data_IF_758286657959
#
_entry.id   IF_758286657959
#
_cell.length_a   1.000
_cell.length_b   1.000
_cell.length_c   1.000
_cell.angle_alpha   90.00
_cell.angle_beta   90.00
_cell.angle_gamma   90.00
#
_symmetry.space_group_name_H-M   'P 1'
#
loop_
_entity.id
_entity.type
_entity.pdbx_description
1 polymer ?
#
# COMPACT_ATOMS: atom_id res chain seq x y z
N UNK A 1 -8.06 -11.38 -4.48
CA UNK A 1 -9.34 -10.69 -4.82
C UNK A 1 -9.42 -9.54 -5.36
N UNK A 2 -10.36 -8.54 -6.07
CA UNK A 2 -9.81 -7.55 -7.15
C UNK A 2 -10.42 -6.43 -6.29
N UNK A 3 -8.82 -5.44 -6.39
CA UNK A 3 -8.58 -4.34 -5.33
C UNK A 3 -8.61 -2.97 -6.41
N UNK A 4 -9.53 -1.97 -6.41
CA UNK A 4 -9.26 -0.47 -7.17
C UNK A 4 -8.28 -0.20 -5.86
N UNK A 5 -7.31 0.38 -7.06
CA UNK A 5 -5.74 1.35 -6.24
C UNK A 5 -5.71 2.21 -6.78
N UNK A 6 -4.93 3.47 -6.62
CA UNK A 6 -4.36 4.19 -7.17
C UNK A 6 -2.55 4.09 -7.26
N UNK A 7 -2.52 3.27 -9.09
CA UNK A 7 -1.57 3.53 -9.43
C UNK A 7 -0.28 5.16 -9.28
N UNK A 8 0.71 5.27 -8.55
CA UNK A 8 1.49 6.25 -8.56
C UNK A 8 2.20 6.23 -10.04
N UNK A 9 2.90 5.76 -10.29
CA UNK A 9 3.49 5.40 -12.09
C UNK A 9 2.47 5.99 -13.14
N UNK A 10 1.26 5.55 -12.96
CA UNK A 10 0.15 5.93 -14.78
C UNK A 10 -0.62 7.07 -13.58
N UNK A 11 -0.69 7.75 -12.61
CA UNK A 11 -1.44 8.69 -12.09
C UNK A 11 -2.94 8.15 -12.30
N UNK A 12 -3.44 7.07 -12.02
CA UNK A 12 -4.81 6.82 -12.35
C UNK A 12 -5.26 5.66 -11.62
N UNK A 13 -6.14 5.35 -11.06
CA UNK A 13 -6.76 4.29 -10.38
C UNK A 13 -7.01 3.06 -11.67
N UNK A 14 -6.38 1.91 -10.97
CA UNK A 14 -6.47 0.24 -11.76
C UNK A 14 -7.08 -0.52 -10.67
N UNK A 15 -7.31 -1.87 -11.28
CA UNK A 15 -7.62 -3.13 -10.32
C UNK A 15 -6.70 -3.37 -10.77
N UNK A 16 -6.20 -4.31 -9.24
CA UNK A 16 -5.34 -5.15 -9.22
C UNK A 16 -5.94 -6.44 -8.28
N UNK A 17 -5.43 -7.88 -8.83
CA UNK A 17 -5.37 -9.12 -8.11
C UNK A 17 -4.71 -9.10 -6.77
N UNK A 18 -5.35 -9.43 -5.49
CA UNK A 18 -4.55 -9.07 -4.54
C UNK A 18 -4.87 -10.71 -3.70
N UNK A 19 -3.56 -11.18 -3.35
CA UNK A 19 -3.72 -12.60 -2.79
C UNK A 19 -3.23 -11.75 -0.60
N UNK A 20 -3.79 -11.80 -0.24
CA UNK A 20 -3.69 -11.54 1.15
C UNK A 20 -3.15 -12.93 1.59
N UNK A 21 -2.38 -12.69 1.89
CA UNK A 21 -1.27 -14.45 2.68
C UNK A 21 -0.26 -13.52 3.89
N UNK A 22 -0.10 -14.13 5.21
CA UNK A 22 1.08 -14.00 5.91
C UNK A 22 2.46 -14.01 5.18
N UNK A 23 2.78 -14.48 3.80
CA UNK A 23 3.94 -14.66 3.24
C UNK A 23 4.15 -13.37 2.26
N UNK A 24 2.83 -12.80 2.32
CA UNK A 24 2.73 -11.45 1.61
C UNK A 24 2.57 -9.67 2.05
N UNK A 25 1.54 -10.36 3.20
CA UNK A 25 1.18 -9.05 3.71
C UNK A 25 2.01 -8.59 5.20
N UNK A 26 1.60 -7.75 5.51
CA UNK A 26 2.03 -7.39 6.78
C UNK A 26 0.63 -6.43 7.05
N UNK A 27 -0.04 -7.03 8.36
CA UNK A 27 -1.13 -6.30 8.63
C UNK A 27 -0.30 -5.55 10.03
N UNK A 28 -1.16 -4.19 9.87
CA UNK A 28 -0.64 -3.33 10.97
C UNK A 28 -1.80 -3.06 11.93
N UNK A 29 -2.16 -2.77 13.02
CA UNK A 29 -3.49 -2.77 14.31
C UNK A 29 -4.37 -1.12 14.15
N UNK A 30 -5.47 -1.53 14.08
CA UNK A 30 -6.22 -0.50 13.42
C UNK A 30 -6.25 0.66 14.95
N UNK A 31 -5.99 0.66 15.66
CA UNK A 31 -5.88 1.57 16.72
C UNK A 31 -5.16 2.25 16.60
N UNK A 32 -4.04 2.54 15.85
CA UNK A 32 -2.88 3.22 15.56
C UNK A 32 -3.50 4.43 14.37
N UNK A 33 -2.65 6.19 15.17
CA UNK A 33 -3.06 6.81 14.36
C UNK A 33 -2.60 6.98 12.87
N UNK A 34 -1.36 6.09 12.70
CA UNK A 34 -0.51 6.40 11.76
C UNK A 34 -1.38 5.14 10.98
N UNK A 35 -2.17 5.85 9.90
CA UNK A 35 -2.90 5.57 9.35
C UNK A 35 -2.87 4.68 7.71
N UNK A 36 -1.62 3.57 8.05
CA UNK A 36 -1.10 2.33 7.43
C UNK A 36 -2.07 1.31 8.16
N UNK A 37 -2.70 0.67 7.09
CA UNK A 37 -3.53 -0.77 7.93
C UNK A 37 -2.67 -2.17 7.72
N UNK A 38 -2.50 -1.77 6.14
CA UNK A 38 -1.83 -3.15 5.11
C UNK A 38 -0.35 -2.62 4.48
N UNK A 39 0.76 -3.73 4.07
CA UNK A 39 1.46 -3.28 2.85
C UNK A 39 1.79 -4.98 2.36
N UNK A 40 1.07 -4.87 1.50
CA UNK A 40 1.22 -6.19 0.32
C UNK A 40 1.52 -6.03 -0.87
N UNK A 41 2.96 -7.72 -0.95
CA UNK A 41 3.38 -7.34 -2.14
C UNK A 41 2.56 -7.84 -3.40
N UNK A 42 2.46 -7.34 -4.04
CA UNK A 42 1.48 -7.84 -5.57
C UNK A 42 2.51 -7.90 -6.58
N UNK A 43 3.12 -8.75 -7.52
CA UNK A 43 3.71 -8.92 -8.57
C UNK A 43 4.97 -7.77 -9.11
N UNK A 44 5.78 -7.38 -7.37
CA UNK A 44 7.07 -6.69 -7.92
C UNK A 44 6.59 -5.29 -7.40
N UNK A 45 5.19 -5.14 -7.43
CA UNK A 45 4.87 -3.77 -6.40
C UNK A 45 3.72 -3.82 -5.38
N UNK A 46 4.29 -2.78 -4.48
CA UNK A 46 3.39 -2.90 -3.42
C UNK A 46 2.39 -1.71 -3.15
N UNK A 47 1.21 -2.50 -2.34
CA UNK A 47 0.19 -1.87 -1.94
C UNK A 47 -0.55 -1.51 -0.64
N UNK A 48 -0.05 0.03 -0.19
CA UNK A 48 -0.36 0.23 0.88
C UNK A 48 -1.80 0.81 0.91
N UNK A 49 -2.41 0.28 2.02
CA UNK A 49 -3.51 0.27 2.48
C UNK A 49 -3.68 1.01 3.46
N UNK A 50 -4.77 2.24 3.45
CA UNK A 50 -5.22 2.88 4.84
C UNK A 50 -6.47 2.20 4.98
N UNK A 51 -6.50 2.79 6.83
CA UNK A 51 -7.91 2.14 7.45
C UNK A 51 -8.96 3.08 6.72
N UNK A 52 -10.02 1.85 6.72
CA UNK A 52 -11.12 2.75 6.38
C UNK A 52 -11.39 2.29 5.18
N UNK A 53 -12.36 2.91 4.18
CA UNK A 53 -12.71 2.49 2.56
C UNK A 53 -11.60 3.32 1.78
N UNK A 54 -10.69 3.86 2.63
CA UNK A 54 -9.89 5.05 1.33
C UNK A 54 -9.62 3.68 0.26
N UNK A 55 -8.96 4.59 -0.24
CA UNK A 55 -8.55 4.00 -1.83
C UNK A 55 -6.85 3.50 -1.62
N UNK A 56 -6.61 2.33 -1.82
CA UNK A 56 -4.80 1.96 -1.46
C UNK A 56 -4.12 2.72 -2.57
N UNK A 57 -2.90 3.11 -2.21
CA UNK A 57 -1.79 3.23 -3.32
C UNK A 57 -1.11 1.88 -3.56
N UNK A 58 -0.98 1.81 -5.03
CA UNK A 58 -0.03 0.84 -6.19
C UNK A 58 1.23 1.90 -5.81
N UNK A 59 2.40 1.29 -5.85
CA UNK A 59 3.77 1.73 -6.02
C UNK A 59 4.40 0.92 -6.77
N UNK A 60 4.91 1.10 -8.29
CA UNK A 60 5.47 0.07 -9.20
C UNK A 60 7.25 -0.34 -8.44
N UNK A 61 7.41 -1.71 -8.69
CA UNK A 61 8.71 -2.03 -8.56
C UNK A 61 9.45 -1.75 -7.22
N UNK A 62 8.39 -2.06 -6.65
CA UNK A 62 8.65 -1.72 -4.95
C UNK A 62 7.80 -2.41 -4.18
N UNK A 63 9.06 -3.37 -2.90
CA UNK A 63 8.48 -4.49 -2.26
C UNK A 63 8.66 -4.00 -0.71
N UNK A 64 7.30 -4.57 0.14
CA UNK A 64 7.54 -4.17 1.77
C UNK A 64 8.39 -4.47 2.30
N UNK A 65 10.09 -5.60 1.51
CA UNK A 65 11.00 -5.75 2.22
C UNK A 65 12.01 -4.81 2.04
N UNK A 66 11.91 -3.71 0.76
CA UNK A 66 13.04 -2.89 0.82
C UNK A 66 12.55 -1.86 1.82
N UNK A 67 11.16 -1.66 2.53
CA UNK A 67 10.91 -0.92 3.30
C UNK A 67 10.89 -1.67 4.67
N UNK A 68 11.58 -2.76 5.20
CA UNK A 68 11.90 -3.74 6.22
C UNK A 68 10.11 -3.87 6.72
N UNK A 69 9.22 -4.09 5.88
CA UNK A 69 7.54 -4.19 6.55
C UNK A 69 7.58 -3.04 7.65
N UNK A 70 8.39 -1.76 7.52
CA UNK A 70 8.02 -1.20 8.47
C UNK A 70 6.90 -0.09 8.05
N UNK A 71 6.07 0.45 8.82
CA UNK A 71 4.99 1.17 8.86
C UNK A 71 4.93 2.74 8.50
N UNK A 72 6.05 3.54 9.03
CA UNK A 72 6.22 4.57 9.21
C UNK A 72 6.87 4.73 7.95
N UNK A 73 7.70 4.02 7.50
CA UNK A 73 8.06 4.38 5.96
C UNK A 73 7.09 4.16 4.87
N UNK A 74 5.93 3.44 4.97
CA UNK A 74 4.58 2.81 4.45
C UNK A 74 3.97 4.24 4.42
N UNK A 75 4.06 5.01 5.29
CA UNK A 75 2.98 6.28 5.85
C UNK A 75 4.01 7.47 5.10
N UNK A 76 5.19 7.56 5.00
CA UNK A 76 6.67 8.42 4.16
C UNK A 76 5.45 8.42 2.66
N UNK A 77 5.83 6.98 2.46
CA UNK A 77 5.59 6.71 0.98
C UNK A 77 4.39 7.90 0.53
N UNK A 78 3.06 7.29 1.37
CA UNK A 78 1.71 7.79 1.23
C UNK A 78 1.91 9.41 1.37
N UNK A 79 2.66 10.24 1.51
CA UNK A 79 2.62 11.29 2.51
C UNK A 79 3.52 11.88 1.08
N UNK A 80 4.69 11.31 0.67
CA UNK A 80 5.14 11.77 -0.66
C UNK A 80 4.29 11.87 -2.17
N UNK A 81 3.56 10.59 -1.77
CA UNK A 81 2.16 10.21 -3.31
C UNK A 81 0.85 11.63 -2.93
N UNK A 82 0.88 11.79 -1.77
CA UNK A 82 -0.22 12.96 -1.85
C UNK A 82 0.17 14.77 -1.98
N UNK A 83 1.58 15.04 -1.49
CA UNK A 83 2.02 16.25 -2.20
C UNK A 83 2.27 16.71 -3.54
N UNK A 84 2.48 15.45 -5.05
CA UNK A 84 2.50 15.95 -5.67
C UNK A 84 1.17 15.75 -6.96
N UNK A 85 0.02 16.00 -5.58
CA UNK A 85 -0.83 16.36 -6.03
C UNK A 85 -1.98 17.66 -6.29
#
# INVERSE_FOLDING_TARGET
MEITSYNTDKGRLVTVEVQFTSAKTTWFKEDDPDGVYSITDIDGDLLIQEPGYRIPLLIQGLSRAVIKHDRDKARELINLNKVTR
#
